data_IF_727401903077
#
_entry.id   IF_727401903077
#
_cell.length_a   1.000
_cell.length_b   1.000
_cell.length_c   1.000
_cell.angle_alpha   90.00
_cell.angle_beta   90.00
_cell.angle_gamma   90.00
#
_symmetry.space_group_name_H-M   'P 1'
#
loop_
_entity.id
_entity.type
_entity.pdbx_description
1 polymer ?
#
# COMPACT_ATOMS: atom_id res chain seq x y z
N UNK A 1 -46.62 30.99 -25.38
CA UNK A 1 -45.74 30.35 -25.97
C UNK A 1 -44.16 30.67 -24.74
N UNK A 2 -44.20 30.02 -24.05
CA UNK A 2 -42.58 30.17 -23.19
C UNK A 2 -42.01 28.83 -23.27
N UNK A 3 -40.46 29.63 -23.52
CA UNK A 3 -39.76 29.00 -23.53
C UNK A 3 -38.84 28.92 -22.62
N UNK A 4 -38.19 26.91 -22.08
CA UNK A 4 -37.63 26.86 -20.89
C UNK A 4 -35.96 26.59 -21.38
N UNK A 5 -35.30 27.03 -20.79
CA UNK A 5 -33.88 27.09 -21.12
C UNK A 5 -33.51 26.11 -20.29
N UNK A 6 -32.94 25.17 -21.04
CA UNK A 6 -31.88 24.18 -19.79
C UNK A 6 -30.46 24.79 -19.99
N UNK A 7 -30.30 24.98 -18.57
CA UNK A 7 -29.33 25.40 -17.77
C UNK A 7 -28.67 24.14 -17.94
N UNK A 8 -27.59 23.81 -18.58
CA UNK A 8 -26.66 22.94 -18.50
C UNK A 8 -25.15 23.23 -17.69
N UNK A 9 -25.71 21.99 -16.56
CA UNK A 9 -24.63 21.94 -15.57
C UNK A 9 -23.67 21.66 -15.55
N UNK A 10 -22.54 22.54 -16.16
CA UNK A 10 -21.07 21.77 -16.51
C UNK A 10 -20.36 21.04 -15.33
N UNK A 11 -20.25 19.89 -14.86
CA UNK A 11 -19.59 19.10 -13.58
C UNK A 11 -17.97 19.93 -14.38
N UNK A 12 -17.48 20.44 -13.25
CA UNK A 12 -15.70 20.74 -13.04
C UNK A 12 -15.10 19.21 -12.67
N UNK A 13 -14.09 18.73 -13.22
CA UNK A 13 -13.98 17.92 -13.17
C UNK A 13 -13.35 17.54 -11.34
N UNK A 14 -13.42 16.63 -11.20
CA UNK A 14 -13.01 16.33 -9.60
C UNK A 14 -11.76 16.39 -9.68
N UNK A 15 -10.76 17.13 -9.16
CA UNK A 15 -9.49 16.66 -8.72
C UNK A 15 -9.24 15.62 -8.17
N UNK A 16 -8.10 15.15 -9.44
CA UNK A 16 -7.49 14.21 -8.73
C UNK A 16 -7.27 13.94 -7.55
N UNK A 17 -7.81 13.36 -6.73
CA UNK A 17 -7.33 13.03 -5.38
C UNK A 17 -6.08 12.31 -4.72
N UNK A 18 -5.77 13.25 -3.94
CA UNK A 18 -4.21 12.73 -3.59
C UNK A 18 -3.99 13.05 -2.14
N UNK A 19 -3.14 12.23 -2.11
CA UNK A 19 -2.58 12.25 -0.52
C UNK A 19 -1.76 13.34 -0.01
N UNK A 20 -2.21 14.15 0.73
CA UNK A 20 -1.74 15.55 1.09
C UNK A 20 0.28 15.41 1.63
N UNK A 21 0.39 16.36 2.06
CA UNK A 21 1.45 16.45 2.64
C UNK A 21 1.74 16.56 3.96
N UNK A 22 2.50 15.57 4.83
CA UNK A 22 2.57 15.36 5.86
C UNK A 22 4.02 14.88 6.57
N UNK A 23 4.55 15.35 7.10
CA UNK A 23 6.07 15.34 7.33
C UNK A 23 7.07 14.51 6.31
N UNK A 24 6.92 15.37 5.04
CA UNK A 24 8.01 14.40 4.13
C UNK A 24 8.43 14.30 4.38
N UNK A 25 10.01 15.34 4.58
CA UNK A 25 11.01 15.55 4.79
C UNK A 25 11.36 14.74 5.59
N UNK A 26 10.92 13.71 6.56
CA UNK A 26 11.59 12.85 7.68
C UNK A 26 11.44 11.54 6.72
N UNK A 27 10.62 11.66 5.72
CA UNK A 27 10.19 10.42 5.31
C UNK A 27 10.39 10.24 3.19
N UNK A 28 11.02 11.27 3.03
CA UNK A 28 11.64 11.04 1.71
C UNK A 28 12.66 10.21 1.36
N UNK A 29 13.21 9.67 0.14
CA UNK A 29 13.84 9.35 -0.22
C UNK A 29 15.34 9.67 0.10
N UNK A 30 16.37 9.57 0.76
CA UNK A 30 17.39 10.28 1.55
C UNK A 30 18.36 10.38 -0.06
N UNK A 31 18.43 9.67 -0.78
CA UNK A 31 19.20 10.16 -2.00
C UNK A 31 19.16 8.70 -3.02
N UNK A 32 19.44 8.96 -4.30
CA UNK A 32 18.61 7.80 -5.55
C UNK A 32 19.89 7.77 -6.00
N UNK A 33 20.46 6.55 -5.71
CA UNK A 33 21.94 6.27 -6.33
C UNK A 33 22.16 6.07 -7.97
N UNK A 34 20.99 5.57 -8.55
CA UNK A 34 20.56 5.11 -9.61
C UNK A 34 19.78 5.05 -10.34
N UNK A 35 18.77 5.44 -11.55
CA UNK A 35 17.53 5.12 -12.07
C UNK A 35 18.06 5.01 -13.01
N UNK A 36 17.05 3.79 -13.87
CA UNK A 36 16.48 3.36 -14.88
C UNK A 36 14.78 3.42 -15.16
N UNK A 37 14.68 2.88 -16.52
CA UNK A 37 12.65 3.01 -16.87
C UNK A 37 12.21 4.21 -16.50
N UNK A 38 12.93 5.66 -17.40
CA UNK A 38 12.35 6.75 -16.88
C UNK A 38 11.77 6.94 -15.47
N UNK A 39 12.34 6.04 -14.40
CA UNK A 39 12.70 6.56 -12.77
C UNK A 39 11.48 5.46 -12.25
N UNK A 40 11.04 4.83 -13.33
CA UNK A 40 10.48 3.09 -12.86
C UNK A 40 11.09 1.82 -12.08
N UNK A 41 12.37 2.46 -12.33
CA UNK A 41 13.30 1.41 -11.09
C UNK A 41 14.18 2.56 -10.67
N UNK A 42 14.54 2.81 -9.24
CA UNK A 42 15.74 3.21 -8.52
C UNK A 42 16.18 2.30 -7.44
N UNK A 43 17.50 3.04 -7.19
CA UNK A 43 18.26 2.30 -6.14
C UNK A 43 18.32 3.52 -5.24
N UNK A 44 17.74 3.18 -3.95
CA UNK A 44 17.89 4.21 -2.65
C UNK A 44 19.01 4.04 -2.07
N UNK A 45 19.99 4.87 -1.17
CA UNK A 45 20.68 5.03 -0.10
C UNK A 45 20.47 4.74 0.72
N UNK A 46 20.21 3.39 1.39
CA UNK A 46 19.35 3.50 2.98
C UNK A 46 20.63 2.82 3.65
N UNK A 47 20.59 3.34 4.81
CA UNK A 47 22.36 2.77 5.84
C UNK A 47 21.22 2.65 6.86
N UNK A 48 21.69 1.58 7.54
CA UNK A 48 21.31 1.01 9.32
C UNK A 48 21.23 2.53 10.02
N UNK A 49 22.81 2.44 10.24
CA UNK A 49 23.30 3.91 11.23
C UNK A 49 22.14 4.95 11.03
N UNK A 50 22.10 5.65 9.98
CA UNK A 50 20.93 6.81 9.25
C UNK A 50 19.54 6.62 9.36
N UNK A 51 19.09 5.57 8.94
CA UNK A 51 17.61 5.26 8.87
C UNK A 51 17.04 4.47 10.07
N UNK A 52 17.87 3.37 11.07
CA UNK A 52 17.29 2.94 11.86
C UNK A 52 18.15 3.82 13.11
N UNK A 53 19.78 3.83 13.75
CA UNK A 53 20.41 3.99 14.96
C UNK A 53 20.15 5.27 15.22
N UNK A 54 19.87 6.39 14.21
CA UNK A 54 20.06 7.34 14.61
C UNK A 54 18.33 7.72 14.41
N UNK A 55 17.42 7.33 13.95
CA UNK A 55 16.04 7.61 14.23
C UNK A 55 15.47 6.92 15.66
N UNK A 56 15.53 5.48 15.83
CA UNK A 56 14.80 5.12 16.95
C UNK A 56 15.76 5.21 18.19
N UNK A 57 15.33 4.60 19.13
CA UNK A 57 15.06 4.59 20.49
C UNK A 57 15.92 3.03 20.60
N UNK A 58 17.09 2.61 20.70
CA UNK A 58 17.51 1.71 20.87
C UNK A 58 18.25 0.89 22.04
N UNK A 59 17.56 -0.34 22.49
CA UNK A 59 17.10 -1.55 21.92
C UNK A 59 16.03 -2.13 21.22
N UNK A 60 15.05 -1.06 21.81
CA UNK A 60 13.34 -1.02 21.63
C UNK A 60 13.28 -0.85 19.62
N UNK A 61 14.12 -0.03 19.28
CA UNK A 61 13.50 0.22 17.74
C UNK A 61 12.48 1.15 17.90
N UNK A 62 12.04 1.86 18.70
CA UNK A 62 10.77 2.83 18.44
C UNK A 62 11.35 3.93 18.09
N UNK A 63 10.88 3.98 16.60
CA UNK A 63 11.16 5.72 16.24
C UNK A 63 10.70 7.24 17.37
N UNK A 64 11.66 7.81 16.83
CA UNK A 64 12.06 9.29 17.77
C UNK A 64 10.60 9.74 17.78
N UNK A 65 9.60 10.61 18.69
CA UNK A 65 8.34 11.23 18.58
C UNK A 65 8.21 12.29 17.18
N UNK A 66 9.46 12.76 17.07
CA UNK A 66 9.45 13.79 15.64
C UNK A 66 8.75 13.03 14.45
N UNK A 67 8.88 12.02 14.26
CA UNK A 67 8.74 10.86 13.54
C UNK A 67 7.00 10.59 13.75
N UNK A 68 5.90 10.68 14.37
CA UNK A 68 5.12 10.14 14.88
C UNK A 68 4.35 11.40 15.36
N UNK A 69 2.68 11.08 15.08
CA UNK A 69 1.52 12.15 15.52
C UNK A 69 0.23 11.15 15.83
N UNK A 70 0.13 11.45 16.99
CA UNK A 70 -0.84 10.99 17.81
C UNK A 70 -2.49 10.85 17.59
N UNK A 71 -2.64 12.22 16.91
CA UNK A 71 -3.90 12.61 16.70
C UNK A 71 -5.01 11.81 15.89
N UNK A 72 -4.40 11.31 15.02
CA UNK A 72 -4.92 10.09 13.93
C UNK A 72 -5.60 8.78 15.21
N UNK A 73 -4.88 8.68 16.52
CA UNK A 73 -5.74 7.43 17.41
C UNK A 73 -7.10 7.66 17.40
N UNK A 74 -7.52 9.16 17.68
CA UNK A 74 -9.43 9.00 17.94
C UNK A 74 -9.76 9.18 16.91
N UNK A 75 -9.19 8.69 15.55
CA UNK A 75 -9.98 7.67 14.04
C UNK A 75 -9.71 6.17 13.92
N UNK A 76 -9.25 5.47 15.50
CA UNK A 76 -8.69 4.45 15.11
C UNK A 76 -9.92 3.53 16.28
N UNK A 77 -10.09 2.49 15.42
CA UNK A 77 -10.82 1.51 15.86
C UNK A 77 -10.44 0.32 15.99
N UNK A 78 -10.55 -0.89 16.64
CA UNK A 78 -10.60 -2.11 16.96
C UNK A 78 -11.79 -2.95 16.56
N UNK A 79 -12.32 -3.59 15.46
CA UNK A 79 -13.43 -4.00 14.77
C UNK A 79 -13.59 -5.44 14.90
N UNK A 80 -14.46 -5.75 14.75
CA UNK A 80 -14.98 -7.21 14.13
C UNK A 80 -15.66 -7.02 13.08
N UNK A 81 -15.57 -7.49 12.20
CA UNK A 81 -16.43 -7.38 10.59
C UNK A 81 -16.87 -9.36 10.91
N UNK A 82 -18.45 -9.45 10.75
CA UNK A 82 -19.23 -10.65 10.52
C UNK A 82 -19.24 -10.35 8.85
N UNK A 83 -18.67 -11.46 8.67
CA UNK A 83 -18.82 -11.76 6.58
C UNK A 83 -19.47 -13.10 6.62
N UNK A 84 -19.81 -13.35 5.36
CA UNK A 84 -19.98 -15.19 4.55
C UNK A 84 -18.32 -15.35 5.08
N UNK A 85 -17.44 -15.33 4.69
CA UNK A 85 -15.79 -16.08 5.32
C UNK A 85 -15.82 -15.95 6.98
N UNK A 86 -16.40 -15.80 7.37
CA UNK A 86 -16.03 -15.51 8.90
C UNK A 86 -16.10 -14.40 9.53
N UNK A 87 -15.82 -14.28 11.00
CA UNK A 87 -15.44 -13.08 11.94
C UNK A 87 -13.82 -12.37 11.67
N UNK A 88 -13.92 -11.45 11.23
CA UNK A 88 -12.50 -10.90 10.70
C UNK A 88 -12.27 -9.41 11.69
N UNK A 89 -11.43 -9.97 12.64
CA UNK A 89 -11.46 -8.56 13.55
C UNK A 89 -9.57 -8.05 12.74
N UNK A 90 -10.44 -6.63 12.83
CA UNK A 90 -9.24 -5.57 12.45
C UNK A 90 -8.95 -4.06 12.92
N UNK A 91 -8.32 -3.26 12.59
CA UNK A 91 -8.53 -2.01 13.27
C UNK A 91 -8.99 -1.52 11.48
N UNK A 92 -9.86 0.01 12.03
CA UNK A 92 -10.29 0.52 10.84
C UNK A 92 -9.69 2.17 11.48
N UNK A 93 -8.73 2.48 10.44
CA UNK A 93 -8.73 3.80 10.64
C UNK A 93 -9.05 5.24 9.84
N UNK A 94 -10.03 6.35 10.38
CA UNK A 94 -10.32 7.47 9.18
C UNK A 94 -11.52 7.23 8.83
N UNK A 95 -12.27 7.70 7.51
CA UNK A 95 -13.40 7.55 7.15
C UNK A 95 -13.98 6.28 6.62
N UNK A 96 -14.60 5.76 7.55
CA UNK A 96 -15.40 4.14 7.11
C UNK A 96 -16.89 4.18 6.16
N UNK A 97 -17.15 5.46 6.26
CA UNK A 97 -17.93 5.77 4.84
C UNK A 97 -17.93 6.98 4.21
N UNK A 98 -18.17 6.67 2.46
CA UNK A 98 -18.06 7.42 1.85
C UNK A 98 -16.21 7.78 1.95
N UNK A 99 -15.27 6.92 2.19
CA UNK A 99 -14.54 7.36 1.79
C UNK A 99 -13.50 7.33 0.52
N UNK A 100 -12.42 8.14 0.56
CA UNK A 100 -11.95 8.84 -0.78
C UNK A 100 -10.81 7.22 -1.44
N UNK A 101 -10.81 6.99 -0.62
CA UNK A 101 -9.85 5.74 -1.15
C UNK A 101 -9.31 4.73 0.21
N UNK A 102 -9.26 3.17 0.21
CA UNK A 102 -9.17 2.54 1.29
C UNK A 102 -8.10 1.76 0.70
N UNK A 103 -7.08 1.71 1.73
CA UNK A 103 -5.52 1.31 1.88
C UNK A 103 -5.47 -0.22 3.04
N UNK A 104 -5.33 -0.81 2.51
CA UNK A 104 -5.23 -2.07 3.46
C UNK A 104 -3.73 -2.35 3.52
N UNK A 105 -3.38 -3.07 4.97
CA UNK A 105 -2.07 -3.33 4.84
C UNK A 105 -2.30 -5.06 4.96
N UNK A 106 -1.53 -6.15 5.00
CA UNK A 106 -1.65 -7.11 4.93
C UNK A 106 0.01 -7.85 5.41
N UNK A 107 0.09 -8.01 6.93
CA UNK A 107 1.11 -8.37 7.26
C UNK A 107 1.85 -9.69 6.62
N UNK A 108 3.13 -9.36 7.30
CA UNK A 108 3.69 -11.02 6.73
C UNK A 108 3.47 -12.32 8.08
N UNK A 109 4.34 -13.59 7.80
CA UNK A 109 4.39 -14.32 8.76
C UNK A 109 4.93 -13.87 10.98
N UNK A 110 3.86 -14.35 11.53
CA UNK A 110 3.95 -13.71 12.71
C UNK A 110 3.60 -12.64 12.96
N UNK A 111 3.15 -12.11 11.90
CA UNK A 111 2.63 -10.43 12.10
C UNK A 111 0.82 -10.94 12.53
N UNK A 112 0.31 -9.48 12.84
CA UNK A 112 -1.01 -9.65 13.36
C UNK A 112 -1.64 -8.15 12.84
N UNK A 113 -3.11 -8.26 12.62
CA UNK A 113 -3.75 -6.25 12.74
C UNK A 113 -2.69 -5.21 13.43
N UNK A 114 -1.84 -6.03 15.04
CA UNK A 114 -1.80 -4.61 15.52
C UNK A 114 -0.30 -4.65 15.21
N UNK A 115 0.30 -4.98 13.71
CA UNK A 115 1.48 -4.42 13.33
C UNK A 115 1.38 -3.28 12.50
N UNK A 116 0.35 -2.77 11.74
CA UNK A 116 0.06 -2.03 11.00
C UNK A 116 -0.21 -0.66 11.73
N UNK A 117 -1.03 -0.94 12.22
CA UNK A 117 -1.26 0.24 13.65
C UNK A 117 -0.54 0.67 14.26
N UNK A 118 0.61 0.14 14.54
CA UNK A 118 1.64 0.31 15.69
C UNK A 118 2.79 1.83 15.43
N UNK A 119 2.53 2.60 16.05
CA UNK A 119 2.58 4.43 15.48
C UNK A 119 4.48 4.59 15.82
N UNK A 120 5.37 3.09 16.00
CA UNK A 120 6.67 3.33 16.56
C UNK A 120 7.50 2.58 15.72
N UNK A 121 7.21 1.52 15.57
CA UNK A 121 7.88 0.35 14.72
C UNK A 121 7.56 0.55 13.41
N UNK A 122 9.15 0.17 12.43
CA UNK A 122 9.15 0.08 11.48
C UNK A 122 9.65 2.30 11.07
N UNK A 123 10.22 2.86 12.13
CA UNK A 123 10.31 4.27 11.92
C UNK A 123 9.34 4.83 11.66
N UNK A 124 8.28 4.44 12.18
CA UNK A 124 6.66 5.28 12.51
C UNK A 124 6.05 5.39 10.91
N UNK A 125 6.61 4.58 10.11
CA UNK A 125 5.71 4.58 8.93
C UNK A 125 4.84 4.21 8.36
N UNK A 126 4.04 3.02 9.57
CA UNK A 126 2.46 2.96 9.79
C UNK A 126 1.59 4.15 10.66
N UNK A 127 2.55 4.77 11.36
CA UNK A 127 1.70 5.95 11.63
C UNK A 127 1.49 7.45 10.91
N UNK A 128 2.60 7.01 9.65
CA UNK A 128 2.61 7.71 8.66
C UNK A 128 1.29 7.59 7.51
N UNK A 129 1.37 6.44 7.10
CA UNK A 129 0.35 5.99 6.26
C UNK A 129 -1.07 6.05 7.12
N UNK A 130 -1.44 6.02 7.96
CA UNK A 130 -2.45 6.50 9.09
C UNK A 130 -2.99 7.60 8.84
N UNK A 131 -2.23 8.72 9.08
CA UNK A 131 -2.05 9.86 8.80
C UNK A 131 -2.35 10.19 7.24
N UNK A 132 -1.85 9.93 6.80
CA UNK A 132 -1.92 10.49 4.79
C UNK A 132 -3.72 10.12 4.58
N UNK A 133 -3.27 8.76 4.82
CA UNK A 133 -5.05 8.46 4.60
C UNK A 133 -6.23 9.01 5.23
N UNK A 134 -6.19 9.16 6.44
CA UNK A 134 -7.12 9.75 7.28
C UNK A 134 -7.60 11.70 6.89
N UNK A 135 -6.37 12.08 6.53
CA UNK A 135 -6.11 13.63 6.42
C UNK A 135 -6.56 13.62 5.08
N UNK A 136 -6.65 12.56 4.04
CA UNK A 136 -6.93 12.58 2.44
C UNK A 136 -8.81 12.23 2.72
N UNK A 137 -9.45 12.04 3.77
CA UNK A 137 -10.64 11.45 3.86
C UNK A 137 -10.68 9.94 3.08
N UNK A 138 -9.76 9.29 3.57
CA UNK A 138 -9.40 8.00 2.70
C UNK A 138 -10.04 6.94 4.34
N UNK A 139 -10.05 6.01 4.39
CA UNK A 139 -9.89 4.76 5.27
C UNK A 139 -8.50 3.60 5.33
N UNK A 140 -7.61 3.44 6.30
CA UNK A 140 -6.99 2.57 6.28
C UNK A 140 -7.55 1.69 7.18
N UNK A 141 -7.06 0.13 6.81
CA UNK A 141 -7.49 -1.40 7.80
C UNK A 141 -6.18 -2.11 8.02
N UNK A 142 -6.29 -2.33 8.69
CA UNK A 142 -5.62 -3.33 9.07
C UNK A 142 -5.89 -4.61 9.83
N UNK A 143 -6.43 -5.72 8.87
CA UNK A 143 -6.89 -7.35 9.34
C UNK A 143 -6.20 -8.19 9.95
N UNK A 144 -6.47 -8.86 10.67
CA UNK A 144 -5.93 -10.56 10.87
C UNK A 144 -6.40 -11.28 9.97
N UNK A 145 -6.08 -12.27 9.42
CA UNK A 145 -6.63 -13.21 8.60
C UNK A 145 -6.13 -14.71 9.27
N UNK A 146 -7.03 -15.55 8.27
CA UNK A 146 -6.16 -17.15 8.81
C UNK A 146 -5.50 -18.06 8.51
N UNK A 147 -4.89 -17.18 7.07
CA UNK A 147 -3.68 -18.00 6.26
C UNK A 147 -3.37 -17.62 5.72
N UNK A 148 -2.31 -17.87 4.61
CA UNK A 148 -1.53 -17.32 3.74
C UNK A 148 -1.95 -17.64 2.22
N UNK A 149 -3.09 -18.21 1.93
CA UNK A 149 -3.67 -19.23 1.55
C UNK A 149 -5.08 -18.40 0.56
N UNK A 150 -5.83 -18.96 -0.08
CA UNK A 150 -7.38 -18.45 -0.76
C UNK A 150 -8.22 -18.75 0.59
N UNK A 151 -7.91 -19.06 1.88
CA UNK A 151 -8.60 -18.99 2.54
C UNK A 151 -8.63 -17.80 3.42
N UNK A 152 -7.60 -17.07 3.46
CA UNK A 152 -7.51 -15.64 4.12
C UNK A 152 -7.66 -14.92 2.74
N UNK A 153 -6.89 -15.22 1.59
CA UNK A 153 -7.80 -13.85 0.70
C UNK A 153 -9.16 -14.09 0.66
N UNK A 154 -10.13 -15.01 0.60
CA UNK A 154 -11.47 -14.90 0.72
C UNK A 154 -12.22 -13.93 1.82
N UNK A 155 -11.44 -14.39 3.19
CA UNK A 155 -11.94 -13.06 4.12
C UNK A 155 -11.17 -11.92 3.63
N UNK A 156 -10.21 -11.76 3.06
CA UNK A 156 -9.72 -10.33 2.59
C UNK A 156 -10.95 -9.81 1.66
N UNK A 157 -11.11 -10.55 0.88
CA UNK A 157 -12.30 -10.25 -0.17
C UNK A 157 -13.40 -9.70 0.09
N UNK A 158 -14.04 -10.50 1.63
CA UNK A 158 -15.13 -10.69 2.21
C UNK A 158 -14.62 -9.08 2.94
N UNK A 159 -13.97 -8.56 3.50
CA UNK A 159 -13.70 -7.33 4.32
C UNK A 159 -13.97 -6.09 3.36
N UNK A 160 -13.35 -6.18 2.46
CA UNK A 160 -13.15 -5.04 1.19
C UNK A 160 -14.12 -4.81 0.91
N UNK A 161 -15.35 -6.43 0.72
CA UNK A 161 -16.83 -6.33 0.20
C UNK A 161 -17.76 -5.28 1.21
N UNK A 162 -17.98 -5.36 2.29
CA UNK A 162 -18.37 -4.48 3.22
C UNK A 162 -18.09 -3.24 3.31
N UNK A 163 -16.67 -2.86 3.57
CA UNK A 163 -15.98 -1.07 3.30
C UNK A 163 -16.35 -0.47 1.72
N UNK A 164 -16.51 -1.83 0.95
CA UNK A 164 -16.50 -1.08 -0.30
C UNK A 164 -18.08 -0.86 -0.90
N UNK A 165 -19.29 -1.15 -0.26
CA UNK A 165 -20.73 -1.22 0.03
C UNK A 165 -21.07 0.47 0.44
N UNK A 166 -19.77 0.57 1.76
CA UNK A 166 -19.99 2.14 2.50
C UNK A 166 -19.16 3.08 1.58
N UNK A 167 -18.87 2.39 0.78
CA UNK A 167 -17.43 3.41 0.21
C UNK A 167 -17.40 3.03 -1.36
N UNK A 168 -18.48 3.00 -2.21
CA UNK A 168 -18.22 2.37 -3.89
C UNK A 168 -17.41 2.65 -4.68
N UNK A 169 -17.48 4.29 -4.84
CA UNK A 169 -16.29 4.58 -5.69
C UNK A 169 -14.78 4.90 -5.45
N UNK A 170 -14.60 4.27 -3.84
CA UNK A 170 -13.08 4.49 -3.33
C UNK A 170 -12.32 3.32 -4.05
N UNK A 171 -10.97 3.93 -4.79
CA UNK A 171 -9.74 2.63 -5.14
C UNK A 171 -9.43 1.88 -3.43
N UNK A 172 -8.94 0.54 -4.11
CA UNK A 172 -8.51 0.12 -3.25
C UNK A 172 -6.88 -0.28 -3.31
N UNK A 173 -6.05 0.13 -2.42
CA UNK A 173 -4.81 -0.05 -2.45
C UNK A 173 -3.94 -1.21 -1.62
N UNK A 174 -3.66 -2.29 -1.92
CA UNK A 174 -3.21 -3.13 -1.12
C UNK A 174 -1.48 -3.19 -0.86
N UNK A 175 -1.30 -3.40 0.72
CA UNK A 175 0.18 -3.26 1.16
C UNK A 175 0.07 -4.37 1.40
N UNK A 176 1.24 -5.15 0.88
CA UNK A 176 1.46 -6.62 1.48
C UNK A 176 2.97 -6.91 1.93
N UNK A 177 3.41 -6.90 3.30
CA UNK A 177 4.49 -7.41 3.94
C UNK A 177 5.05 -8.87 3.34
N UNK A 178 6.10 -9.21 3.28
CA UNK A 178 6.55 -10.70 3.30
C UNK A 178 5.56 -11.39 2.85
N UNK A 179 4.97 -12.77 3.68
CA UNK A 179 4.41 -13.40 2.96
C UNK A 179 2.79 -12.95 2.75
N UNK A 180 2.32 -11.71 3.31
CA UNK A 180 1.30 -11.34 2.74
C UNK A 180 1.16 -10.85 1.43
N UNK A 181 2.55 -10.40 1.30
CA UNK A 181 2.52 -11.04 -0.74
C UNK A 181 1.08 -11.87 -1.64
N UNK A 182 1.37 -13.17 -0.78
CA UNK A 182 0.65 -14.24 -1.22
C UNK A 182 -1.18 -13.76 -1.22
N UNK A 183 -1.66 -13.06 -0.56
CA UNK A 183 -2.81 -12.72 -0.60
C UNK A 183 -3.14 -11.73 -1.35
N UNK A 184 -2.12 -10.57 -1.38
CA UNK A 184 -2.23 -9.94 -2.64
C UNK A 184 -1.83 -10.26 -4.22
N UNK A 185 -1.16 -11.40 -4.20
CA UNK A 185 -1.77 -12.14 -5.73
C UNK A 185 -2.67 -12.89 -5.44
N UNK A 186 -3.03 -13.54 -5.23
CA UNK A 186 -4.88 -14.36 -4.92
C UNK A 186 -5.61 -13.05 -5.08
N UNK A 187 -5.69 -11.89 -4.38
CA UNK A 187 -6.86 -10.97 -4.49
C UNK A 187 -6.39 -10.13 -6.27
N UNK A 188 -5.35 -10.03 -6.70
CA UNK A 188 -4.91 -9.66 -8.36
C UNK A 188 -6.04 -11.03 -9.00
N UNK A 189 -5.55 -12.12 -8.71
CA UNK A 189 -6.26 -12.81 -9.64
C UNK A 189 -7.51 -13.07 -9.71
N UNK A 190 -8.77 -12.26 -8.31
CA UNK A 190 -10.04 -12.34 -8.39
C UNK A 190 -10.88 -11.34 -8.84
N UNK A 191 -11.79 -11.35 -9.83
CA UNK A 191 -11.70 -10.14 -10.18
C UNK A 191 -13.07 -9.36 -10.17
N UNK A 192 -13.55 -9.40 -9.21
CA UNK A 192 -14.15 -8.52 -8.43
C UNK A 192 -13.46 -7.85 -7.48
N UNK A 193 -12.22 -8.27 -7.19
CA UNK A 193 -11.15 -7.35 -6.41
C UNK A 193 -10.52 -6.39 -7.37
N UNK A 194 -10.03 -6.78 -8.74
CA UNK A 194 -9.01 -6.69 -9.41
C UNK A 194 -10.03 -5.52 -9.89
N UNK A 195 -10.84 -5.50 -9.97
CA UNK A 195 -11.83 -4.40 -10.86
C UNK A 195 -11.89 -3.04 -10.01
N UNK A 196 -11.48 -3.06 -8.66
CA UNK A 196 -11.26 -1.99 -7.78
C UNK A 196 -10.30 -1.92 -7.33
N UNK A 197 -9.20 -2.76 -7.68
CA UNK A 197 -7.77 -2.29 -7.51
C UNK A 197 -6.99 -0.60 -7.59
N UNK A 198 -6.75 0.37 -7.32
CA UNK A 198 -5.68 1.17 -6.79
C UNK A 198 -4.60 0.93 -7.17
N UNK A 199 -3.67 0.09 -6.87
CA UNK A 199 -2.55 -0.04 -7.12
C UNK A 199 -2.37 -1.57 -5.75
N UNK A 200 -1.15 -2.29 -6.05
CA UNK A 200 -0.64 -3.35 -5.18
C UNK A 200 0.56 -2.78 -4.90
N UNK A 201 1.39 -3.29 -3.70
CA UNK A 201 2.22 -2.41 -3.19
C UNK A 201 3.31 -3.78 -2.54
N UNK A 202 3.77 -4.48 -2.89
CA UNK A 202 4.63 -5.74 -2.24
C UNK A 202 6.19 -4.88 -1.93
N UNK A 203 6.22 -5.05 -0.41
CA UNK A 203 7.03 -4.32 0.85
C UNK A 203 7.89 -5.73 1.11
N UNK A 204 9.26 -6.43 0.72
CA UNK A 204 9.93 -7.00 0.67
C UNK A 204 9.32 -8.53 0.94
N UNK A 205 8.79 -8.39 -0.17
CA UNK A 205 7.17 -9.58 -0.29
C UNK A 205 8.18 -10.31 -1.67
N UNK A 206 7.04 -11.97 -1.69
CA UNK A 206 7.33 -12.73 -2.89
C UNK A 206 6.93 -12.09 -4.33
N UNK A 207 7.05 -12.84 -5.23
CA UNK A 207 6.85 -12.39 -6.62
C UNK A 207 6.11 -13.31 -7.24
N UNK A 208 4.93 -12.88 -8.14
CA UNK A 208 4.45 -13.89 -8.70
C UNK A 208 4.09 -14.06 -10.38
N UNK A 209 5.17 -15.31 -10.96
CA UNK A 209 5.26 -15.47 -12.43
C UNK A 209 3.91 -15.51 -13.18
N UNK A 210 2.45 -15.86 -12.33
CA UNK A 210 1.44 -15.69 -12.74
C UNK A 210 0.66 -14.59 -12.74
N UNK A 211 1.30 -13.85 -12.37
CA UNK A 211 0.69 -11.73 -12.66
C UNK A 211 -0.14 -11.69 -13.77
N UNK A 212 0.93 -11.80 -15.13
CA UNK A 212 0.64 -11.29 -16.58
C UNK A 212 -0.79 -11.94 -16.61
N UNK A 213 -0.91 -12.75 -16.15
CA UNK A 213 -2.48 -13.60 -16.58
C UNK A 213 -3.49 -13.15 -15.96
N UNK A 214 -3.50 -12.55 -14.75
CA UNK A 214 -4.38 -12.09 -13.94
C UNK A 214 -5.45 -11.15 -14.38
N UNK A 215 -6.56 -11.07 -13.66
CA UNK A 215 -7.38 -9.56 -13.80
C UNK A 215 -7.08 -8.58 -13.75
N UNK A 216 -5.97 -8.62 -13.30
CA UNK A 216 -5.93 -7.15 -11.89
C UNK A 216 -4.56 -6.33 -13.31
N UNK A 217 -3.85 -7.58 -13.92
CA UNK A 217 -2.68 -7.23 -14.70
C UNK A 217 -3.34 -6.68 -16.04
N UNK A 218 -4.41 -7.56 -16.39
CA UNK A 218 -5.14 -7.05 -17.86
C UNK A 218 -5.72 -5.78 -17.63
N UNK A 219 -6.18 -5.21 -16.31
CA UNK A 219 -6.55 -3.91 -16.45
C UNK A 219 -5.62 -2.83 -16.07
N UNK A 220 -4.14 -3.22 -15.92
CA UNK A 220 -3.24 -2.41 -15.87
C UNK A 220 -3.03 -1.55 -14.72
N UNK A 221 -3.61 -2.35 -13.83
CA UNK A 221 -3.44 -1.88 -12.16
C UNK A 221 -2.06 -1.78 -11.35
N UNK A 222 -1.55 -0.16 -10.97
CA UNK A 222 0.02 -0.24 -11.03
C UNK A 222 0.07 -1.11 -9.87
N UNK A 223 1.61 -1.30 -9.87
CA UNK A 223 2.58 -1.84 -9.35
C UNK A 223 3.53 -1.57 -8.60
N UNK A 224 3.65 -1.37 -7.02
CA UNK A 224 5.30 -0.66 -6.61
C UNK A 224 5.75 -2.37 -5.65
N UNK A 225 6.88 -2.56 -5.70
CA UNK A 225 8.15 -3.23 -5.69
C UNK A 225 9.07 -2.40 -5.15
N UNK A 226 8.87 -2.71 -3.48
CA UNK A 226 9.94 -2.10 -2.57
C UNK A 226 10.80 -3.49 -2.33
N UNK A 227 11.91 -3.28 -2.43
CA UNK A 227 12.96 -4.64 -1.92
C UNK A 227 14.35 -4.01 -1.49
N UNK A 228 14.85 -4.71 -0.09
CA UNK A 228 15.95 -4.65 0.63
C UNK A 228 17.42 -5.82 -0.31
N UNK A 229 18.12 -4.83 -1.00
CA UNK A 229 19.14 -5.07 -1.43
C UNK A 229 20.12 -6.74 -0.52
N UNK A 230 19.81 -6.80 0.62
CA UNK A 230 20.22 -7.75 1.08
C UNK A 230 19.03 -8.45 1.81
N UNK A 231 17.96 -8.74 1.30
CA UNK A 231 17.04 -9.73 2.05
C UNK A 231 17.11 -11.03 1.49
N UNK A 232 17.63 -11.61 2.84
CA UNK A 232 17.62 -13.37 2.71
C UNK A 232 16.71 -14.02 2.61
N UNK A 233 15.02 -13.68 2.41
CA UNK A 233 13.90 -14.16 2.67
C UNK A 233 13.50 -14.42 0.97
N UNK A 234 13.67 -13.16 0.05
CA UNK A 234 13.28 -13.14 -1.00
C UNK A 234 14.28 -12.02 -1.49
N UNK A 235 15.05 -13.25 -2.78
CA UNK A 235 16.53 -12.30 -3.04
C UNK A 235 16.30 -11.63 -4.22
N UNK A 236 16.93 -10.46 -4.23
CA UNK A 236 16.66 -9.08 -4.86
C UNK A 236 16.86 -9.28 -6.18
N UNK A 237 17.82 -10.09 -6.62
CA UNK A 237 17.83 -10.77 -8.29
C UNK A 237 16.99 -11.19 -8.67
N UNK A 238 15.57 -11.88 -8.27
CA UNK A 238 14.63 -12.98 -8.43
C UNK A 238 13.73 -11.54 -8.72
N UNK A 239 13.35 -10.99 -7.64
CA UNK A 239 12.65 -9.77 -7.71
C UNK A 239 12.84 -8.51 -8.42
N UNK A 240 13.82 -8.26 -8.62
CA UNK A 240 14.53 -7.90 -10.35
C UNK A 240 14.00 -8.48 -11.54
N UNK A 241 14.34 -9.27 -11.49
CA UNK A 241 13.83 -10.16 -12.70
C UNK A 241 12.56 -10.06 -13.16
N UNK A 242 11.45 -10.64 -11.89
CA UNK A 242 10.16 -10.10 -12.13
C UNK A 242 9.57 -8.91 -12.54
N UNK A 243 10.30 -7.84 -11.98
CA UNK A 243 10.01 -6.49 -12.20
C UNK A 243 10.37 -6.24 -14.38
N UNK A 244 11.11 -7.14 -14.31
CA UNK A 244 11.85 -6.75 -15.31
C UNK A 244 10.98 -7.72 -16.76
N UNK A 245 10.76 -8.91 -16.17
CA UNK A 245 9.73 -10.19 -16.82
C UNK A 245 7.87 -8.81 -17.26
N UNK A 246 7.80 -8.05 -16.53
CA UNK A 246 6.57 -7.53 -16.35
C UNK A 246 6.40 -6.74 -17.64
N UNK A 247 7.65 -5.14 -17.82
CA UNK A 247 8.08 -4.64 -18.83
C UNK A 247 8.20 -5.10 -20.31
N UNK A 248 8.99 -6.27 -19.86
CA UNK A 248 9.41 -6.99 -21.32
C UNK A 248 7.80 -7.65 -21.92
N UNK A 249 7.07 -8.17 -20.84
CA UNK A 249 5.54 -8.67 -21.25
C UNK A 249 4.62 -7.28 -21.70
N UNK A 250 4.75 -6.40 -20.96
CA UNK A 250 4.04 -5.54 -21.73
C UNK A 250 4.71 -3.50 -21.31
N UNK A 251 4.96 -3.54 -22.17
CA UNK A 251 5.79 -2.23 -22.16
C UNK A 251 4.98 -1.38 -21.89
N UNK A 252 5.55 -0.33 -21.03
CA UNK A 252 4.81 0.50 -20.54
C UNK A 252 3.70 0.57 -19.30
N UNK A 253 3.83 -0.92 -18.57
CA UNK A 253 2.74 -1.36 -18.00
C UNK A 253 3.64 -0.46 -16.58
N UNK A 254 2.18 0.02 -15.50
CA UNK A 254 2.21 1.03 -14.70
C UNK A 254 3.16 0.41 -13.49
N UNK A 255 4.10 -0.24 -13.80
CA UNK A 255 5.21 -0.79 -12.38
C UNK A 255 5.88 0.13 -11.97
N UNK A 256 6.81 0.34 -10.78
CA UNK A 256 8.07 0.92 -10.25
C UNK A 256 8.55 -0.22 -9.33
N UNK A 257 9.88 -0.13 -8.95
CA UNK A 257 10.97 -0.85 -7.94
C UNK A 257 11.39 -0.12 -7.00
N UNK A 258 11.55 0.01 -6.44
CA UNK A 258 12.61 0.38 -5.68
C UNK A 258 13.19 -0.21 -4.83
N UNK A 259 14.74 -0.43 -4.98
CA UNK A 259 15.55 -1.45 -4.20
C UNK A 259 16.27 -0.35 -3.30
N UNK A 260 16.63 -0.93 -1.71
CA UNK A 260 17.07 -0.12 -0.83
C UNK A 260 18.51 -0.63 -0.50
N UNK A 261 19.26 0.37 -1.41
CA UNK A 261 20.83 -0.69 -0.70
C UNK A 261 21.05 -0.68 0.44
N UNK A 262 22.16 -2.10 0.28
CA UNK A 262 22.10 -2.78 1.72
C UNK A 262 20.78 -2.87 2.57
N UNK A 263 19.99 -2.80 2.08
CA UNK A 263 18.56 -3.42 3.34
C UNK A 263 18.12 -4.32 3.44
N UNK A 264 17.55 -4.89 4.61
CA UNK A 264 17.00 -6.11 4.95
C UNK A 264 15.71 -6.25 4.59
N UNK A 265 15.28 -7.53 4.76
CA UNK A 265 13.57 -8.01 4.99
C UNK A 265 12.99 -6.94 5.06
N UNK A 266 13.11 -6.40 6.45
CA UNK A 266 11.92 -5.25 6.83
C UNK A 266 12.63 -3.64 6.35
N UNK A 267 13.25 -3.60 5.87
CA UNK A 267 13.74 -2.30 5.11
C UNK A 267 12.21 -1.27 4.12
N UNK A 268 11.74 -2.27 3.27
CA UNK A 268 10.52 -1.87 2.40
C UNK A 268 9.62 -1.51 3.26
N UNK A 269 9.18 -1.72 4.35
CA UNK A 269 8.15 -1.28 4.55
C UNK A 269 8.43 0.08 6.10
N UNK A 270 9.44 -0.07 6.21
CA UNK A 270 10.26 0.97 7.31
C UNK A 270 10.62 2.21 5.95
N UNK A 271 11.05 2.35 4.69
CA UNK A 271 11.46 3.15 4.01
C UNK A 271 10.65 3.52 2.81
N UNK A 272 9.84 2.71 2.71
CA UNK A 272 8.17 3.00 1.69
C UNK A 272 8.26 4.73 1.30
N UNK A 273 8.51 5.68 0.73
CA UNK A 273 7.03 6.86 0.20
C UNK A 273 5.69 6.32 0.45
N UNK A 274 5.17 6.16 1.31
CA UNK A 274 3.88 6.16 1.10
C UNK A 274 2.91 7.03 0.62
N UNK A 275 3.18 8.39 0.39
CA UNK A 275 2.99 9.22 -0.40
C UNK A 275 3.21 9.86 -1.86
N UNK A 276 4.71 8.88 -2.04
CA UNK A 276 5.13 9.56 -3.77
C UNK A 276 4.00 7.95 -4.25
N UNK A 277 4.59 6.79 -3.35
CA UNK A 277 3.79 5.83 -4.36
C UNK A 277 2.48 5.64 -4.46
N UNK A 278 1.80 6.18 -3.57
CA UNK A 278 -0.02 6.25 -3.69
C UNK A 278 -0.12 7.92 -4.76
N UNK A 279 0.36 8.56 -5.00
CA UNK A 279 -0.12 9.61 -5.52
C UNK A 279 0.43 8.96 -6.98
N UNK A 280 1.56 8.51 -7.03
CA UNK A 280 1.63 7.99 -8.49
C UNK A 280 0.87 6.83 -8.83
N UNK A 281 0.39 6.09 -7.96
CA UNK A 281 -1.07 4.91 -8.41
C UNK A 281 -1.89 5.72 -8.59
N UNK A 282 -2.53 6.38 -8.25
CA UNK A 282 -3.63 7.56 -8.55
C UNK A 282 -3.58 8.80 -9.94
N UNK A 283 -2.66 8.60 -10.25
CA UNK A 283 -1.87 9.34 -11.22
C UNK A 283 -1.83 8.39 -12.60
N UNK A 284 -1.54 7.51 -12.49
CA UNK A 284 -1.62 6.32 -13.32
C UNK A 284 -2.62 4.96 -13.61
N UNK A 285 -3.87 5.77 -13.13
CA UNK A 285 -5.32 5.50 -13.34
C UNK A 285 -5.66 5.80 -14.09
N UNK A 286 -5.74 5.23 -15.35
CA UNK A 286 -6.94 5.59 -16.75
C UNK A 286 -7.77 4.94 -17.10
#
# INVERSE_FOLDING_TARGET
>A
MFAFGALATTALPAAAQTLPSFKDDLFAYPAVLSAADDGGYRVVDYREERDINERDAIPERRVQGRYVSLGVRGQQEDLVAETPAGRIAHFAVGRRQGASMIVVYLHGQGGSRKQGVDDYTFGGNFNRIKNLVAQAGGLYLSPDFGSFDGNGAAQIAALLSVYRAASPDAPVFLACGSMGGHLCWQLAQTPEVAGRLGGLLLLGSLWDDGFPASPAFKRRVPLFIGQGSRDTVFPVGQVEAFYRSILKKAPGYPVRMVRFETGSHGTPIRMTDWRETINWMLSARR
#
